data_IF_034352527798
#
_entry.id   IF_034352527798
#
_cell.length_a   1.000
_cell.length_b   1.000
_cell.length_c   1.000
_cell.angle_alpha   90.00
_cell.angle_beta   90.00
_cell.angle_gamma   90.00
#
_symmetry.space_group_name_H-M   'P 1'
#
loop_
_entity.id
_entity.type
_entity.pdbx_description
1 polymer ?
#
# COMPACT_ATOMS: atom_id res chain seq x y z
N UNK A 1 19.91 -2.85 25.05
CA UNK A 1 19.63 -3.90 23.50
C UNK A 1 20.12 -2.78 22.63
N UNK A 2 21.04 -3.87 21.47
CA UNK A 2 21.36 -3.34 19.92
C UNK A 2 20.24 -3.14 19.63
N UNK A 3 19.95 -1.83 18.48
CA UNK A 3 19.07 -2.04 17.45
C UNK A 3 18.81 -3.21 16.49
N UNK A 4 20.38 -4.25 16.29
CA UNK A 4 19.90 -5.18 15.39
C UNK A 4 19.02 -6.70 16.66
N UNK A 5 19.13 -6.21 18.23
CA UNK A 5 18.55 -7.33 18.89
C UNK A 5 16.84 -6.76 18.92
N UNK A 6 17.00 -5.19 19.07
CA UNK A 6 15.46 -5.09 18.72
C UNK A 6 14.75 -5.72 17.47
N UNK A 7 15.32 -5.51 16.13
CA UNK A 7 15.02 -5.74 14.86
C UNK A 7 14.80 -7.03 14.78
N UNK A 8 15.45 -7.85 15.67
CA UNK A 8 15.36 -9.59 15.76
C UNK A 8 13.89 -9.66 16.65
N UNK A 9 13.43 -8.87 17.24
CA UNK A 9 11.62 -9.31 17.73
C UNK A 9 10.82 -8.45 16.87
N UNK A 10 10.81 -8.18 16.22
CA UNK A 10 9.86 -8.40 14.83
C UNK A 10 8.92 -9.52 14.84
N UNK A 11 8.00 -9.78 14.51
CA UNK A 11 7.20 -10.96 14.72
C UNK A 11 6.46 -11.26 15.80
N UNK A 12 7.16 -10.89 17.10
CA UNK A 12 7.09 -11.08 18.54
C UNK A 12 5.69 -10.76 18.76
N UNK A 13 4.76 -11.20 19.66
CA UNK A 13 3.48 -10.25 20.46
C UNK A 13 3.92 -9.55 21.04
N UNK A 14 3.36 -8.24 21.59
CA UNK A 14 4.04 -7.21 22.61
C UNK A 14 3.74 -7.76 23.71
N UNK A 15 2.77 -9.29 24.26
CA UNK A 15 3.00 -9.82 25.49
C UNK A 15 4.93 -10.68 25.57
N UNK A 16 5.34 -10.87 25.08
CA UNK A 16 6.80 -11.38 24.22
C UNK A 16 7.79 -10.65 25.47
N UNK A 17 7.90 -11.24 26.72
CA UNK A 17 9.29 -10.49 27.77
C UNK A 17 10.22 -9.83 26.99
N UNK A 18 10.54 -10.22 26.00
CA UNK A 18 11.60 -9.41 24.82
C UNK A 18 11.23 -8.22 24.44
N UNK A 19 9.92 -8.10 23.98
CA UNK A 19 9.20 -6.95 24.01
C UNK A 19 8.98 -5.90 25.12
N UNK A 20 8.38 -6.44 26.27
CA UNK A 20 8.50 -5.94 27.16
C UNK A 20 9.92 -5.25 27.61
N UNK A 21 10.51 -5.83 27.81
CA UNK A 21 11.85 -5.48 28.15
C UNK A 21 12.10 -4.70 27.01
N UNK A 22 12.02 -5.17 25.81
CA UNK A 22 12.48 -3.56 25.33
C UNK A 22 11.68 -2.56 25.14
N UNK A 23 10.45 -2.10 25.48
CA UNK A 23 9.98 -1.08 25.67
C UNK A 23 10.04 -0.54 26.98
N UNK A 24 10.25 -0.83 27.78
CA UNK A 24 10.80 -0.72 29.15
C UNK A 24 12.24 -0.16 29.03
N UNK A 25 13.28 -0.73 28.31
CA UNK A 25 14.90 0.13 28.52
C UNK A 25 14.46 1.33 27.70
N UNK A 26 13.82 1.74 26.74
CA UNK A 26 13.58 2.67 25.93
C UNK A 26 12.89 3.55 26.43
N UNK A 27 12.04 3.22 27.63
CA UNK A 27 11.24 4.46 28.88
C UNK A 27 10.47 4.50 27.94
N UNK A 28 9.50 3.85 26.60
CA UNK A 28 7.98 3.86 26.36
C UNK A 28 7.09 4.04 27.37
N UNK A 29 6.24 4.37 27.43
CA UNK A 29 5.36 4.70 28.61
C UNK A 29 3.95 4.22 28.31
N UNK A 30 3.37 4.17 26.55
CA UNK A 30 2.37 3.35 26.59
C UNK A 30 2.40 1.62 26.63
N UNK A 31 1.74 1.19 25.99
CA UNK A 31 1.37 0.05 25.50
C UNK A 31 0.60 -0.45 24.54
N UNK A 32 0.63 -0.61 23.11
CA UNK A 32 0.14 -1.33 22.16
C UNK A 32 -1.14 -1.45 22.66
N UNK A 33 -2.25 -1.36 21.74
CA UNK A 33 -3.27 -1.56 21.84
C UNK A 33 -4.51 -1.13 21.02
N UNK A 34 -4.99 -2.64 20.44
CA UNK A 34 -6.41 -1.52 19.47
C UNK A 34 -7.49 -1.05 20.12
N UNK A 35 -7.91 -0.21 19.24
CA UNK A 35 -9.11 0.56 19.48
C UNK A 35 -10.03 0.09 19.36
N UNK A 36 -11.22 0.06 20.60
CA UNK A 36 -12.44 -0.34 20.36
C UNK A 36 -13.21 0.85 20.15
N UNK A 37 -14.50 0.61 19.73
CA UNK A 37 -15.90 1.28 19.61
C UNK A 37 -16.91 0.33 19.47
N UNK A 38 -17.88 0.28 20.70
CA UNK A 38 -18.96 -0.79 20.26
C UNK A 38 -20.03 -0.46 19.69
N UNK A 39 -20.29 1.26 19.44
CA UNK A 39 -21.04 1.77 18.72
C UNK A 39 -20.89 1.72 17.35
N UNK A 40 -19.45 1.47 16.71
CA UNK A 40 -19.60 1.50 15.52
C UNK A 40 -20.20 0.58 14.66
N UNK A 41 -20.87 1.03 13.47
CA UNK A 41 -21.41 0.15 12.42
C UNK A 41 -20.85 -0.46 11.65
N UNK A 42 -19.75 -0.44 11.78
CA UNK A 42 -18.46 -1.53 10.86
C UNK A 42 -17.84 -2.39 11.39
N UNK A 43 -17.84 -2.41 12.85
CA UNK A 43 -17.43 -3.37 13.87
C UNK A 43 -16.77 -2.64 14.83
N UNK A 44 -16.92 -3.81 16.30
CA UNK A 44 -15.66 -3.14 17.31
C UNK A 44 -14.79 -2.58 17.45
N UNK A 45 -14.16 -3.05 16.57
CA UNK A 45 -12.23 -2.84 16.43
C UNK A 45 -12.31 -1.90 15.60
N UNK A 46 -11.74 -0.60 15.56
CA UNK A 46 -11.87 0.51 14.73
C UNK A 46 -10.55 1.12 13.94
N UNK A 47 -9.49 0.74 14.89
CA UNK A 47 -7.56 0.87 14.95
C UNK A 47 -7.31 -0.39 14.84
N UNK A 48 -6.65 -1.29 13.92
CA UNK A 48 -5.82 -2.49 14.26
C UNK A 48 -4.39 -2.43 14.23
N UNK A 49 -3.59 -1.49 14.29
CA UNK A 49 -2.81 -0.46 14.20
C UNK A 49 -2.16 0.01 15.62
N UNK A 50 -0.89 0.11 15.70
CA UNK A 50 -0.85 1.03 17.18
C UNK A 50 0.63 1.29 17.84
N UNK A 51 0.84 2.61 17.40
CA UNK A 51 2.37 2.93 17.69
C UNK A 51 2.93 3.40 19.20
N UNK A 52 3.46 3.03 19.57
CA UNK A 52 4.22 3.50 20.86
C UNK A 52 4.87 4.08 20.44
N UNK A 53 5.63 5.63 20.97
CA UNK A 53 6.86 6.31 20.97
C UNK A 53 7.44 7.20 21.90
N UNK A 54 8.60 7.10 22.25
CA UNK A 54 9.64 7.88 22.60
C UNK A 54 10.38 8.95 21.95
N UNK A 55 10.02 10.13 21.82
CA UNK A 55 10.47 11.05 20.73
C UNK A 55 11.54 11.76 21.63
N UNK A 56 12.08 11.58 22.97
CA UNK A 56 13.43 11.94 23.67
C UNK A 56 14.37 10.69 23.27
N UNK A 57 14.00 9.48 23.43
CA UNK A 57 14.36 8.65 22.46
C UNK A 57 15.18 7.96 21.48
N UNK A 58 14.29 8.86 20.46
CA UNK A 58 14.51 9.04 18.70
C UNK A 58 13.99 7.32 18.63
N UNK A 59 13.32 6.97 19.30
CA UNK A 59 12.73 5.41 18.67
C UNK A 59 10.83 5.26 18.87
N UNK A 60 10.20 4.85 17.98
CA UNK A 60 9.21 3.96 17.43
C UNK A 60 9.00 2.46 17.41
N UNK A 61 7.77 2.18 18.04
CA UNK A 61 7.41 0.87 17.72
C UNK A 61 5.83 0.84 17.39
N UNK A 62 5.84 0.18 16.03
CA UNK A 62 4.74 -0.22 16.07
C UNK A 62 3.81 -1.13 15.58
N UNK A 63 2.99 -1.54 15.89
CA UNK A 63 2.35 -2.96 15.85
C UNK A 63 0.73 -2.82 15.76
N UNK A 64 0.70 -4.23 15.01
CA UNK A 64 -0.47 -4.65 14.03
C UNK A 64 -1.25 -4.98 15.00
N UNK A 65 -2.57 -5.65 14.99
CA UNK A 65 -3.24 -6.79 15.50
C UNK A 65 -2.84 -8.26 14.89
N UNK A 66 -2.82 -9.28 15.38
CA UNK A 66 -2.30 -10.29 14.54
C UNK A 66 -3.10 -11.57 13.46
N UNK A 67 -4.59 -11.11 13.80
CA UNK A 67 -5.41 -11.40 12.43
C UNK A 67 -5.56 -10.16 11.48
N UNK A 68 -5.93 -9.25 11.72
CA UNK A 68 -5.48 -8.41 10.51
C UNK A 68 -4.45 -8.55 9.94
N UNK A 69 -3.00 -8.52 10.22
CA UNK A 69 -1.90 -8.56 9.96
C UNK A 69 -1.96 -9.75 9.05
N UNK A 70 -2.30 -11.17 9.37
CA UNK A 70 -2.64 -12.22 8.77
C UNK A 70 -3.66 -11.94 7.43
N UNK A 71 -4.64 -11.47 7.73
CA UNK A 71 -5.62 -11.03 6.94
C UNK A 71 -6.83 -11.98 6.95
N UNK A 72 -7.44 -12.32 8.14
CA UNK A 72 -7.78 -13.28 8.69
C UNK A 72 -9.22 -12.40 8.75
N UNK A 73 -10.46 -13.27 8.84
CA UNK A 73 -11.64 -12.45 9.02
C UNK A 73 -11.81 -11.20 10.43
N UNK A 74 -12.49 -10.27 9.73
CA UNK A 74 -12.28 -8.90 11.05
C UNK A 74 -12.89 -9.47 12.49
N UNK A 75 -13.94 -10.52 12.21
CA UNK A 75 -14.85 -10.96 13.79
C UNK A 75 -13.50 -11.13 14.83
N UNK A 76 -12.49 -11.85 13.75
CA UNK A 76 -11.02 -12.29 15.14
C UNK A 76 -10.36 -11.23 15.44
N UNK A 77 -10.14 -10.10 14.73
CA UNK A 77 -9.78 -8.64 15.09
C UNK A 77 -9.66 -8.74 16.62
N UNK A 78 -8.85 -8.26 17.64
CA UNK A 78 -8.86 -7.86 18.88
C UNK A 78 -8.90 -9.02 19.32
N UNK A 79 -8.88 -10.45 19.29
CA UNK A 79 -8.88 -11.57 20.00
C UNK A 79 -7.59 -12.32 19.79
N UNK A 80 -6.47 -11.52 19.45
CA UNK A 80 -5.40 -12.19 19.34
C UNK A 80 -4.13 -10.75 19.97
N UNK A 81 -3.28 -11.21 20.38
CA UNK A 81 -2.14 -10.49 20.42
C UNK A 81 -1.73 -9.44 19.62
N UNK A 82 -1.14 -8.21 19.66
CA UNK A 82 -0.61 -7.47 18.64
C UNK A 82 0.54 -8.02 18.38
N UNK A 83 1.18 -7.77 17.63
CA UNK A 83 3.00 -8.14 16.92
C UNK A 83 3.48 -6.85 16.60
N UNK A 84 4.50 -6.57 17.29
CA UNK A 84 5.57 -6.04 16.67
C UNK A 84 5.59 -6.47 15.32
N UNK A 85 5.68 -5.08 15.01
CA UNK A 85 5.53 -5.41 13.05
C UNK A 85 6.57 -3.93 12.66
N UNK A 86 6.88 -3.53 13.07
CA UNK A 86 7.98 -2.05 13.16
C UNK A 86 8.18 -1.58 13.88
N UNK A 87 9.72 -0.64 13.54
CA UNK A 87 10.54 -0.49 14.41
C UNK A 87 11.36 1.09 13.81
N UNK A 88 10.86 1.82 13.86
CA UNK A 88 11.50 3.50 14.00
C UNK A 88 12.87 3.81 14.41
N UNK A 89 13.82 4.35 14.18
CA UNK A 89 14.81 5.18 14.45
C UNK A 89 15.15 6.56 13.81
N UNK A 90 14.86 6.82 14.39
CA UNK A 90 14.83 8.79 14.05
C UNK A 90 16.25 9.69 14.15
N UNK A 91 16.77 10.29 12.95
CA UNK A 91 17.43 10.83 12.95
C UNK A 91 17.25 12.12 12.82
N UNK A 92 17.28 12.94 11.71
CA UNK A 92 17.22 14.37 11.77
C UNK A 92 15.55 14.74 11.12
N UNK A 93 14.81 14.30 12.03
CA UNK A 93 13.53 14.61 12.31
C UNK A 93 12.69 15.61 13.22
N UNK A 94 11.66 16.26 12.27
CA UNK A 94 11.38 17.33 13.59
C UNK A 94 10.67 16.85 14.50
N UNK A 95 9.88 17.62 15.60
CA UNK A 95 9.46 16.94 16.60
C UNK A 95 9.99 15.70 17.23
N UNK A 96 11.41 15.01 16.99
CA UNK A 96 11.91 13.81 17.56
C UNK A 96 13.12 14.02 18.01
N UNK A 97 13.76 13.85 18.99
CA UNK A 97 15.38 13.95 18.54
C UNK A 97 16.23 12.55 18.23
N UNK A 98 17.34 12.97 17.69
CA UNK A 98 18.18 11.66 17.47
C UNK A 98 18.56 10.77 18.07
N UNK A 99 18.21 9.16 17.42
CA UNK A 99 18.41 8.33 18.28
C UNK A 99 19.62 7.73 18.59
N UNK A 100 20.28 7.43 19.59
CA UNK A 100 21.50 8.09 20.46
C UNK A 100 22.40 6.28 20.49
N UNK A 101 21.57 5.10 20.20
CA UNK A 101 22.08 3.93 20.05
C UNK A 101 22.74 3.75 18.63
N UNK A 102 23.21 2.44 18.40
CA UNK A 102 24.03 1.74 17.46
C UNK A 102 22.26 1.76 16.41
N UNK A 103 22.29 2.02 14.62
CA UNK A 103 21.73 2.06 13.78
C UNK A 103 21.43 0.55 13.74
N UNK A 104 20.88 -0.14 12.81
CA UNK A 104 20.81 -1.42 12.12
C UNK A 104 21.61 -1.35 11.03
N UNK A 105 22.27 -2.88 11.01
CA UNK A 105 22.63 -3.03 9.29
C UNK A 105 24.26 -1.87 9.29
N UNK A 106 24.97 -1.31 10.92
CA UNK A 106 25.84 -0.40 10.65
C UNK A 106 25.70 0.77 9.95
N UNK A 107 24.60 1.04 9.69
CA UNK A 107 23.93 2.65 9.47
C UNK A 107 24.40 3.73 10.16
N UNK A 108 25.01 4.80 10.05
CA UNK A 108 25.50 6.16 11.16
C UNK A 108 23.89 7.65 10.61
N UNK A 109 23.38 7.64 11.70
CA UNK A 109 22.95 8.97 11.44
C UNK A 109 23.41 10.06 10.25
N UNK A 110 24.75 10.10 10.56
CA UNK A 110 25.22 10.61 9.58
C UNK A 110 25.79 10.63 7.97
N UNK A 111 25.19 8.95 7.60
CA UNK A 111 25.42 8.64 6.47
C UNK A 111 24.62 9.10 5.25
N UNK A 112 25.30 9.59 4.36
CA UNK A 112 24.86 9.82 3.08
C UNK A 112 23.86 8.90 2.28
N UNK A 113 22.63 9.56 1.26
CA UNK A 113 22.17 8.43 0.83
C UNK A 113 22.47 7.63 -0.31
N UNK A 114 24.25 7.99 -0.88
CA UNK A 114 24.91 7.04 -1.20
C UNK A 114 25.75 6.18 -0.52
N UNK A 115 26.44 6.65 1.23
CA UNK A 115 26.61 5.89 1.91
C UNK A 115 25.94 4.58 2.43
N UNK A 116 24.53 4.83 2.27
CA UNK A 116 23.87 3.70 2.63
C UNK A 116 23.05 2.61 1.99
N UNK A 117 23.10 3.28 0.65
CA UNK A 117 23.24 1.79 -0.98
C UNK A 117 24.31 1.46 -0.68
N UNK A 118 25.72 2.13 -0.66
CA UNK A 118 26.98 0.82 -0.51
C UNK A 118 26.52 0.22 0.48
N UNK A 119 26.27 0.57 1.67
CA UNK A 119 25.98 -0.30 2.63
C UNK A 119 24.83 -1.64 2.73
N UNK A 120 23.71 -1.02 1.75
CA UNK A 120 22.94 -2.24 1.18
C UNK A 120 23.49 -2.43 -0.49
N UNK A 121 24.64 -2.66 -0.22
CA UNK A 121 24.52 -3.13 -2.24
C UNK A 121 24.72 -4.68 -2.09
N UNK A 122 24.45 -5.58 -1.06
CA UNK A 122 23.90 -7.23 -1.06
C UNK A 122 22.81 -7.35 -1.36
N UNK A 123 21.92 -6.13 -0.92
CA UNK A 123 20.16 -5.93 -1.33
C UNK A 123 19.80 -5.27 -2.71
N UNK A 124 21.08 -4.96 -3.37
CA UNK A 124 20.43 -3.78 -4.45
C UNK A 124 19.62 -4.64 -5.00
N UNK A 125 19.11 -5.47 -5.70
CA UNK A 125 18.51 -6.38 -6.35
C UNK A 125 16.41 -6.03 -6.15
N UNK A 126 16.61 -5.37 -4.65
CA UNK A 126 15.34 -5.58 -4.40
C UNK A 126 15.28 -3.91 -3.97
N UNK A 127 16.14 -2.97 -4.29
CA UNK A 127 15.66 -1.60 -4.01
C UNK A 127 14.89 -1.15 -5.15
N UNK A 128 13.97 -0.29 -4.12
CA UNK A 128 13.00 0.18 -4.74
C UNK A 128 13.50 2.15 -4.42
N UNK A 129 13.57 2.64 -5.48
CA UNK A 129 14.02 4.17 -4.87
C UNK A 129 12.89 5.34 -5.16
N UNK A 130 12.95 6.44 -4.31
CA UNK A 130 12.28 7.82 -5.13
C UNK A 130 12.48 8.35 -3.95
N UNK A 131 11.85 9.05 -2.89
CA UNK A 131 12.19 10.43 -1.95
C UNK A 131 12.83 9.44 -1.02
N UNK A 132 12.30 8.02 -0.42
CA UNK A 132 13.28 7.08 0.23
C UNK A 132 14.10 6.03 -0.30
N UNK A 133 15.00 5.10 -0.11
CA UNK A 133 14.97 4.11 -0.70
C UNK A 133 14.84 3.19 0.24
N UNK A 134 14.23 1.84 0.14
CA UNK A 134 13.53 0.84 0.13
C UNK A 134 14.20 -0.74 -0.18
N UNK A 135 14.37 -1.62 0.84
CA UNK A 135 15.29 -2.47 0.52
C UNK A 135 14.67 -3.52 1.14
N UNK A 136 14.25 -5.12 0.28
CA UNK A 136 13.80 -6.01 1.36
C UNK A 136 15.02 -7.04 1.93
N UNK A 137 15.15 -7.49 2.64
CA UNK A 137 16.13 -8.21 3.42
C UNK A 137 15.70 -9.75 3.57
N UNK A 138 16.23 -10.78 4.01
CA UNK A 138 15.68 -12.00 4.09
C UNK A 138 14.53 -12.04 5.23
N UNK A 139 14.86 -11.31 6.24
CA UNK A 139 13.77 -10.84 7.60
C UNK A 139 12.87 -10.36 7.32
N UNK A 140 13.46 -8.88 6.78
CA UNK A 140 12.43 -7.64 6.82
C UNK A 140 12.71 -6.99 5.64
N UNK A 141 11.73 -5.48 5.65
CA UNK A 141 12.02 -4.70 4.78
C UNK A 141 12.65 -3.14 5.53
N UNK A 142 13.73 -3.19 4.60
CA UNK A 142 14.36 -1.63 5.49
C UNK A 142 13.47 -0.27 4.24
N UNK A 143 13.28 0.77 5.12
CA UNK A 143 13.27 1.88 4.55
C UNK A 143 13.92 3.22 4.81
N UNK A 144 14.80 3.60 4.39
CA UNK A 144 15.62 4.52 4.87
C UNK A 144 15.36 5.94 3.86
N UNK A 145 14.79 6.85 5.21
CA UNK A 145 14.47 8.31 4.53
C UNK A 145 15.77 9.56 5.06
N UNK A 146 15.84 10.44 4.12
CA UNK A 146 16.83 11.29 4.20
C UNK A 146 16.82 12.94 4.52
N UNK A 147 17.03 13.67 5.57
CA UNK A 147 17.61 14.67 5.15
C UNK A 147 18.42 15.95 4.45
N UNK A 148 17.64 17.00 4.43
CA UNK A 148 19.08 18.09 3.49
C UNK A 148 19.50 17.94 2.59
N UNK A 149 18.85 16.83 1.77
CA UNK A 149 18.87 16.78 0.21
C UNK A 149 19.34 15.23 0.41
N UNK A 150 19.61 14.21 0.73
CA UNK A 150 20.73 13.03 1.37
C UNK A 150 21.81 13.14 2.15
N UNK A 151 22.84 14.60 2.56
CA UNK A 151 23.21 14.52 3.39
C UNK A 151 22.91 13.45 4.64
N UNK A 152 22.24 13.23 5.62
CA UNK A 152 22.34 12.71 6.51
C UNK A 152 20.75 11.96 6.58
N UNK A 153 20.79 10.73 7.74
CA UNK A 153 19.92 9.95 7.90
C UNK A 153 18.38 10.77 8.80
N UNK A 154 17.18 11.10 7.96
CA UNK A 154 15.98 10.91 8.93
C UNK A 154 15.61 10.22 9.51
N UNK A 155 15.69 9.05 9.14
CA UNK A 155 14.76 7.49 9.69
C UNK A 155 14.83 6.52 8.67
N UNK A 156 15.12 5.31 9.99
CA UNK A 156 15.09 4.44 9.52
C UNK A 156 14.25 3.64 9.98
N UNK A 157 13.42 3.06 9.11
CA UNK A 157 11.94 2.01 9.26
C UNK A 157 12.59 0.50 9.13
N UNK A 158 12.32 -0.27 10.17
CA UNK A 158 12.37 -1.90 10.02
C UNK A 158 11.35 -2.23 10.20
N UNK A 159 10.69 -3.20 8.96
CA UNK A 159 9.28 -3.47 9.23
C UNK A 159 8.82 -5.04 8.75
N UNK A 160 8.49 -5.49 9.31
CA UNK A 160 7.70 -7.05 8.42
C UNK A 160 7.29 -7.12 7.33
N UNK A 161 7.60 -8.06 6.34
CA UNK A 161 6.65 -7.94 5.35
C UNK A 161 5.25 -8.38 5.44
N UNK A 162 5.02 -8.29 4.53
CA UNK A 162 3.12 -8.30 4.92
C UNK A 162 2.94 -9.76 4.53
N UNK A 163 2.27 -10.79 5.41
CA UNK A 163 2.44 -12.22 4.72
C UNK A 163 1.08 -12.01 3.48
N UNK A 164 1.01 -13.06 2.51
CA UNK A 164 0.13 -13.37 1.47
C UNK A 164 -1.44 -13.70 2.52
N UNK A 165 -1.92 -12.95 1.66
CA UNK A 165 -3.80 -13.51 2.25
C UNK A 165 -3.49 -14.52 2.19
N UNK A 166 -5.13 -15.44 2.67
CA UNK A 166 -5.15 -16.69 2.69
C UNK A 166 -5.96 -16.66 1.62
N UNK A 167 -5.69 -18.49 1.00
CA UNK A 167 -6.12 -18.68 0.00
C UNK A 167 -7.39 -18.87 -0.24
N UNK A 168 -8.29 -18.38 -1.25
CA UNK A 168 -9.60 -18.47 -1.58
C UNK A 168 -10.07 -20.13 -1.38
N UNK A 169 -11.18 -20.61 -0.91
CA UNK A 169 -11.91 -21.93 -0.59
C UNK A 169 -12.02 -22.08 -1.87
N UNK A 170 -12.08 -21.66 -2.87
CA UNK A 170 -13.06 -21.96 -4.59
C UNK A 170 -11.79 -21.33 -5.18
N UNK A 171 -12.15 -21.70 -6.82
CA UNK A 171 -11.13 -21.51 -7.72
C UNK A 171 -12.01 -20.39 -8.48
N UNK A 172 -10.77 -19.31 -8.77
CA UNK A 172 -11.63 -17.81 -9.65
C UNK A 172 -11.95 -18.07 -10.97
N UNK A 173 -12.63 -17.93 -11.68
CA UNK A 173 -12.50 -17.54 -12.94
C UNK A 173 -11.47 -16.65 -13.70
N UNK A 174 -11.07 -16.93 -14.86
CA UNK A 174 -10.24 -16.19 -15.40
C UNK A 174 -10.53 -14.27 -15.33
N UNK A 175 -9.64 -13.58 -15.16
CA UNK A 175 -9.57 -11.98 -15.34
C UNK A 175 -9.15 -11.85 -16.70
N UNK A 176 -10.29 -10.68 -17.39
CA UNK A 176 -9.89 -10.49 -18.51
C UNK A 176 -8.31 -9.91 -18.70
N UNK A 177 -8.13 -9.59 -19.93
CA UNK A 177 -6.99 -8.52 -20.07
C UNK A 177 -7.30 -7.41 -20.63
N UNK A 178 -6.27 -6.40 -19.63
CA UNK A 178 -6.36 -4.98 -19.16
C UNK A 178 -6.98 -4.71 -20.94
N UNK A 179 -6.17 -5.06 -22.14
CA UNK A 179 -6.47 -4.22 -23.29
C UNK A 179 -7.51 -4.36 -23.71
N UNK A 180 -8.82 -6.06 -23.53
CA UNK A 180 -9.63 -6.10 -23.53
C UNK A 180 -10.91 -5.25 -22.77
N UNK A 181 -10.43 -5.23 -21.66
CA UNK A 181 -11.09 -3.82 -20.66
C UNK A 181 -10.67 -2.26 -21.32
N UNK A 182 -9.92 -1.75 -21.65
CA UNK A 182 -9.79 -0.57 -22.03
C UNK A 182 -10.24 -0.17 -23.39
N UNK A 183 -10.31 -1.42 -24.47
CA UNK A 183 -10.97 -1.38 -25.16
C UNK A 183 -12.80 -1.32 -24.94
N UNK A 184 -13.25 -1.21 -23.99
CA UNK A 184 -14.40 -0.89 -23.43
C UNK A 184 -14.85 0.07 -22.71
N UNK A 185 -14.05 1.12 -22.93
CA UNK A 185 -13.99 2.33 -22.55
C UNK A 185 -15.42 3.20 -23.33
N UNK A 186 -16.34 3.79 -22.62
CA UNK A 186 -17.02 4.69 -23.49
C UNK A 186 -18.52 3.60 -23.84
N UNK A 187 -18.30 2.36 -23.40
CA UNK A 187 -19.01 1.87 -24.13
C UNK A 187 -20.40 1.68 -22.54
N UNK A 188 -22.07 1.85 -23.11
CA UNK A 188 -22.77 1.27 -22.28
C UNK A 188 -23.09 0.07 -20.99
N UNK A 189 -23.35 0.64 -20.06
CA UNK A 189 -23.34 -0.61 -18.93
C UNK A 189 -24.33 -2.37 -19.75
N UNK A 190 -25.10 -1.54 -20.96
CA UNK A 190 -26.11 -2.95 -21.41
C UNK A 190 -25.73 -3.41 -22.49
N UNK A 191 -24.06 -2.86 -23.01
CA UNK A 191 -22.66 -3.47 -24.10
C UNK A 191 -23.28 -4.74 -24.00
N UNK A 192 -23.47 -5.66 -24.93
CA UNK A 192 -23.03 -6.94 -24.76
C UNK A 192 -21.55 -7.53 -24.56
N UNK A 193 -20.51 -6.85 -24.78
CA UNK A 193 -19.44 -6.78 -24.56
C UNK A 193 -18.94 -6.53 -22.94
N UNK A 194 -19.51 -5.61 -22.57
CA UNK A 194 -19.39 -4.98 -21.24
C UNK A 194 -19.65 -6.04 -20.17
N UNK A 195 -20.66 -6.70 -20.82
CA UNK A 195 -21.31 -8.14 -20.13
C UNK A 195 -20.72 -9.07 -20.31
N UNK A 196 -20.32 -9.26 -21.47
CA UNK A 196 -19.11 -10.80 -21.94
C UNK A 196 -18.10 -10.36 -20.76
N UNK A 197 -17.38 -9.16 -20.66
CA UNK A 197 -16.14 -9.49 -19.80
C UNK A 197 -16.44 -9.33 -18.26
N UNK A 198 -17.16 -8.93 -17.77
CA UNK A 198 -17.77 -8.24 -16.39
C UNK A 198 -18.51 -9.39 -15.63
N UNK A 199 -19.49 -10.04 -16.82
CA UNK A 199 -20.22 -11.04 -16.11
C UNK A 199 -19.95 -12.74 -14.89
N UNK A 200 -18.75 -13.13 -15.62
CA UNK A 200 -17.78 -13.74 -15.07
C UNK A 200 -17.20 -13.62 -14.12
N UNK A 201 -16.68 -11.95 -13.40
CA UNK A 201 -16.59 -11.48 -12.39
C UNK A 201 -17.65 -11.11 -11.24
N UNK A 202 -19.10 -11.17 -12.06
CA UNK A 202 -19.98 -11.09 -11.34
C UNK A 202 -20.51 -10.13 -11.29
N UNK A 203 -20.65 -9.20 -12.77
CA UNK A 203 -21.73 -7.92 -12.88
C UNK A 203 -22.84 -7.72 -12.07
N UNK A 204 -23.75 -8.93 -12.10
CA UNK A 204 -25.05 -8.92 -11.96
C UNK A 204 -25.71 -8.43 -10.47
N UNK A 205 -24.61 -9.13 -9.89
CA UNK A 205 -24.69 -9.10 -7.95
C UNK A 205 -24.24 -7.73 -7.97
N UNK A 206 -24.13 -6.48 -8.98
CA UNK A 206 -23.52 -5.29 -8.90
C UNK A 206 -23.90 -4.19 -9.69
N UNK A 207 -24.96 -4.53 -10.41
CA UNK A 207 -25.97 -3.70 -11.12
C UNK A 207 -26.79 -2.55 -10.47
N UNK A 208 -26.82 -2.76 -9.16
CA UNK A 208 -27.80 -2.14 -8.22
C UNK A 208 -26.71 -0.55 -7.88
N UNK A 209 -25.71 -1.21 -7.04
CA UNK A 209 -24.49 -0.27 -6.82
C UNK A 209 -23.97 0.42 -8.02
N UNK A 210 -23.81 -0.18 -9.11
CA UNK A 210 -23.63 0.97 -10.19
C UNK A 210 -24.43 1.95 -10.51
N UNK A 211 -26.11 1.75 -10.05
CA UNK A 211 -26.61 2.64 -10.73
C UNK A 211 -26.72 3.82 -9.30
N UNK A 212 -26.31 2.92 -7.90
CA UNK A 212 -26.60 4.35 -6.73
C UNK A 212 -25.31 5.18 -6.76
N UNK A 213 -24.46 4.55 -6.92
CA UNK A 213 -22.73 5.30 -6.99
C UNK A 213 -21.84 5.41 -8.10
N UNK A 214 -22.19 4.54 -9.33
CA UNK A 214 -21.69 4.55 -10.24
C UNK A 214 -20.23 3.58 -10.55
N UNK A 215 -19.92 2.96 -8.88
CA UNK A 215 -19.18 1.96 -9.08
C UNK A 215 -19.72 0.12 -9.19
N UNK A 216 -18.74 -0.36 -9.45
CA UNK A 216 -19.21 -1.66 -9.27
C UNK A 216 -17.22 -2.39 -8.65
N UNK A 217 -17.48 -2.62 -7.42
CA UNK A 217 -16.47 -3.23 -6.49
C UNK A 217 -16.28 -4.92 -6.62
N UNK A 218 -14.81 -5.07 -7.34
CA UNK A 218 -14.53 -6.64 -7.46
C UNK A 218 -13.21 -6.41 -6.89
N UNK A 219 -13.48 -5.55 -5.95
CA UNK A 219 -11.65 -5.79 -5.52
C UNK A 219 -11.82 -7.22 -4.32
N UNK A 220 -12.92 -7.72 -4.22
CA UNK A 220 -13.03 -8.82 -3.48
C UNK A 220 -13.93 -9.94 -4.61
N UNK A 221 -13.24 -11.07 -4.73
CA UNK A 221 -12.25 -11.48 -5.19
C UNK A 221 -10.88 -11.50 -6.54
N UNK A 222 -11.07 -10.14 -6.80
CA UNK A 222 -10.09 -9.87 -8.14
C UNK A 222 -9.21 -8.74 -8.01
N UNK A 223 -9.36 -8.05 -6.98
CA UNK A 223 -8.93 -6.64 -6.59
C UNK A 223 -8.89 -5.58 -7.87
N UNK A 224 -10.21 -5.51 -8.43
CA UNK A 224 -10.82 -4.47 -9.21
C UNK A 224 -12.07 -3.71 -8.98
N UNK A 225 -11.83 -2.34 -9.41
CA UNK A 225 -12.63 -1.73 -9.17
C UNK A 225 -13.19 -1.37 -10.40
N UNK A 226 -14.28 -0.99 -10.81
CA UNK A 226 -14.60 -0.38 -12.39
C UNK A 226 -15.81 0.79 -12.08
N UNK A 227 -15.70 1.99 -12.68
CA UNK A 227 -16.44 2.90 -12.31
C UNK A 227 -16.99 2.88 -13.90
N UNK A 228 -18.30 3.88 -13.63
CA UNK A 228 -19.46 4.41 -14.83
C UNK A 228 -19.48 6.02 -14.55
N UNK A 229 -19.58 6.72 -15.85
CA UNK A 229 -20.02 7.95 -15.52
C UNK A 229 -20.64 8.37 -16.55
N UNK A 230 -22.00 9.11 -16.54
CA UNK A 230 -22.58 10.03 -17.68
C UNK A 230 -21.40 10.92 -18.15
N UNK A 231 -21.51 10.63 -19.54
CA UNK A 231 -20.88 11.86 -20.65
C UNK A 231 -21.15 13.14 -19.65
N UNK A 232 -20.16 13.90 -19.91
CA UNK A 232 -19.89 15.02 -19.39
C UNK A 232 -20.88 16.16 -19.27
N UNK A 233 -21.34 16.97 -18.83
CA UNK A 233 -23.09 17.99 -18.64
C UNK A 233 -24.43 17.31 -18.56
N UNK A 234 -24.57 15.80 -18.63
CA UNK A 234 -25.69 15.31 -17.79
C UNK A 234 -25.91 14.40 -17.24
N UNK A 235 -26.77 14.57 -16.15
CA UNK A 235 -27.41 13.82 -15.41
C UNK A 235 -28.02 12.21 -16.08
N UNK A 236 -27.14 11.45 -15.58
CA UNK A 236 -27.11 9.84 -16.07
C UNK A 236 -28.92 9.78 -15.68
N UNK A 237 -29.55 9.49 -16.80
CA UNK A 237 -31.12 9.47 -16.83
C UNK A 237 -31.96 7.59 -17.28
N UNK A 238 -30.64 7.21 -17.47
CA UNK A 238 -30.75 5.69 -17.33
C UNK A 238 -29.60 4.69 -17.73
N UNK A 239 -29.66 3.48 -17.72
CA UNK A 239 -28.29 2.77 -17.75
C UNK A 239 -27.86 2.81 -19.13
N UNK A 240 -28.44 3.11 -20.05
CA UNK A 240 -27.62 3.70 -21.35
C UNK A 240 -26.79 4.96 -21.81
N UNK A 241 -27.27 5.82 -20.44
CA UNK A 241 -26.24 7.09 -20.35
C UNK A 241 -25.43 6.79 -19.05
N UNK A 242 -25.05 5.77 -18.62
CA UNK A 242 -24.16 5.17 -17.68
C UNK A 242 -22.91 4.72 -18.40
N UNK A 243 -21.83 5.12 -19.07
CA UNK A 243 -21.04 4.82 -19.62
C UNK A 243 -19.71 4.36 -19.16
N UNK A 244 -18.68 3.02 -18.66
CA UNK A 244 -17.46 2.49 -18.56
C UNK A 244 -16.71 3.79 -18.75
N UNK A 245 -15.75 4.13 -17.64
CA UNK A 245 -14.85 5.68 -17.22
C UNK A 245 -13.65 5.34 -16.70
N UNK A 246 -13.93 4.54 -15.96
CA UNK A 246 -12.64 4.02 -15.21
C UNK A 246 -12.11 2.67 -14.59
N UNK A 247 -11.57 2.32 -14.36
CA UNK A 247 -10.81 0.94 -13.50
C UNK A 247 -9.68 0.87 -12.78
N UNK A 248 -9.44 0.34 -11.49
CA UNK A 248 -8.61 0.79 -10.84
C UNK A 248 -8.28 -0.93 -10.79
N UNK A 249 -7.02 -1.04 -11.25
CA UNK A 249 -6.30 -2.35 -10.17
C UNK A 249 -5.90 -2.17 -8.89
N UNK A 250 -5.94 -3.11 -8.35
CA UNK A 250 -5.34 -3.30 -6.70
C UNK A 250 -3.85 -4.38 -6.02
N UNK A 251 -3.11 -3.65 -5.13
CA UNK A 251 -2.13 -4.32 -5.13
C UNK A 251 -2.92 -5.27 -4.21
N UNK A 252 -2.61 -6.62 -3.43
CA UNK A 252 -3.08 -7.06 -2.59
C UNK A 252 -3.31 -6.64 -1.13
N UNK A 253 -4.24 -6.60 -0.03
CA UNK A 253 -4.74 -5.82 0.58
C UNK A 253 -4.98 -4.12 0.67
N UNK A 254 -4.68 -3.88 -0.78
CA UNK A 254 -4.83 -2.43 -0.87
C UNK A 254 -6.42 -2.51 -0.51
N UNK A 255 -7.11 -1.16 -0.08
CA UNK A 255 -8.54 -1.27 0.61
C UNK A 255 -9.56 -2.47 0.97
N UNK A 256 -8.11 -3.28 1.90
CA UNK A 256 -8.63 -5.04 2.18
C UNK A 256 -8.57 -5.23 0.78
N UNK A 257 -8.87 -5.33 -0.28
CA UNK A 257 -9.08 -6.02 -1.44
C UNK A 257 -8.03 -6.92 -1.30
N UNK A 258 -7.84 -8.36 -2.62
CA UNK A 258 -7.40 -9.13 -3.21
C UNK A 258 -6.60 -8.37 -4.13
N UNK A 259 -5.44 -9.13 -4.45
CA UNK A 259 -4.94 -8.20 -5.68
C UNK A 259 -5.24 -9.01 -6.96
N UNK A 260 -4.87 -7.76 -7.81
CA UNK A 260 -4.97 -7.95 -9.36
C UNK A 260 -4.45 -9.16 -10.03
N UNK A 261 -4.64 -10.49 -10.66
CA UNK A 261 -3.83 -11.35 -11.00
C UNK A 261 -3.14 -11.99 -12.54
N UNK A 262 -4.20 -10.67 -13.17
CA UNK A 262 -3.85 -10.21 -14.73
C UNK A 262 -2.44 -9.03 -14.57
N UNK A 263 -2.16 -9.24 -15.84
CA UNK A 263 -1.01 -7.99 -16.32
C UNK A 263 -1.35 -6.78 -16.39
N UNK A 264 -0.29 -6.15 -15.44
CA UNK A 264 -0.85 -4.64 -16.12
C UNK A 264 -0.06 -3.73 -17.40
N UNK A 265 -0.62 -2.73 -17.78
CA UNK A 265 -0.02 -2.24 -18.68
C UNK A 265 0.74 -1.94 -18.85
N UNK A 266 1.55 -1.75 -19.96
CA UNK A 266 3.33 -1.51 -20.06
C UNK A 266 4.41 -2.33 -19.08
N UNK A 267 3.89 -3.60 -19.24
CA UNK A 267 4.37 -4.38 -18.06
C UNK A 267 5.00 -3.81 -16.66
N UNK A 268 3.63 -3.12 -16.19
CA UNK A 268 4.15 -2.51 -14.38
C UNK A 268 3.51 -3.83 -13.63
N UNK A 269 4.77 -3.47 -12.47
CA UNK A 269 4.10 -4.67 -11.47
C UNK A 269 3.66 -3.94 -10.35
N UNK A 270 2.87 -4.30 -9.18
CA UNK A 270 2.53 -3.68 -7.87
C UNK A 270 3.91 -3.56 -7.29
N UNK A 271 5.15 -4.11 -7.15
CA UNK A 271 6.35 -4.06 -6.86
C UNK A 271 7.05 -2.69 -6.98
N UNK A 272 6.90 -2.31 -8.76
CA UNK A 272 7.65 -0.99 -9.09
C UNK A 272 7.56 0.43 -8.37
N UNK A 273 8.65 0.64 -8.00
CA UNK A 273 8.97 2.31 -7.77
C UNK A 273 8.38 3.01 -8.71
N UNK A 274 8.10 4.52 -8.57
CA UNK A 274 7.27 5.10 -9.23
C UNK A 274 8.75 5.76 -10.18
N UNK A 275 9.82 5.17 -9.60
CA UNK A 275 11.43 5.24 -10.67
C UNK A 275 11.30 4.71 -11.95
N UNK A 276 10.65 3.05 -11.59
CA UNK A 276 10.99 2.04 -12.34
C UNK A 276 9.51 1.87 -13.53
N UNK A 277 8.39 2.43 -12.64
CA UNK A 277 7.19 2.75 -13.70
C UNK A 277 7.91 3.55 -14.67
N UNK A 278 8.06 5.07 -14.27
CA UNK A 278 8.69 5.95 -15.45
C UNK A 278 9.57 5.34 -16.56
N UNK A 279 10.43 4.54 -16.02
CA UNK A 279 11.08 3.75 -17.01
C UNK A 279 10.72 2.40 -18.14
N UNK A 280 9.58 1.86 -17.25
CA UNK A 280 8.89 0.78 -18.38
C UNK A 280 7.73 1.88 -19.20
N UNK A 281 7.47 2.88 -18.68
CA UNK A 281 6.51 3.70 -19.34
C UNK A 281 7.54 4.28 -20.82
N UNK A 282 8.56 4.71 -20.31
CA UNK A 282 10.13 4.95 -21.42
C UNK A 282 10.04 7.04 -20.89
N UNK A 283 9.32 7.51 -20.22
CA UNK A 283 8.77 8.57 -20.03
C UNK A 283 8.80 8.99 -18.84
N UNK A 284 8.71 10.13 -18.36
CA UNK A 284 8.45 10.64 -16.60
C UNK A 284 6.83 11.21 -17.15
N UNK A 285 6.14 11.45 -15.85
CA UNK A 285 4.63 11.22 -15.74
C UNK A 285 4.78 13.04 -15.95
N UNK A 286 3.45 12.79 -16.40
CA UNK A 286 2.94 14.33 -16.61
C UNK A 286 2.48 15.39 -15.68
N UNK A 287 1.69 14.58 -14.58
CA UNK A 287 1.84 15.08 -13.89
C UNK A 287 2.37 14.10 -12.38
N UNK A 288 2.99 14.43 -11.06
CA UNK A 288 3.48 13.67 -9.97
C UNK A 288 3.42 14.44 -8.98
N UNK A 289 2.67 14.05 -8.00
CA UNK A 289 2.60 14.65 -6.60
C UNK A 289 3.41 13.64 -5.64
N UNK A 290 3.69 14.19 -4.18
CA UNK A 290 4.14 13.12 -3.25
C UNK A 290 3.41 13.99 -2.34
N UNK A 291 2.95 13.15 -0.96
CA UNK A 291 3.09 13.39 0.33
C UNK A 291 3.93 12.60 1.18
N UNK A 292 3.16 12.50 2.75
CA UNK A 292 4.23 12.61 3.35
C UNK A 292 4.51 10.84 3.52
N UNK A 293 3.29 9.92 3.38
CA UNK A 293 3.10 8.50 3.21
C UNK A 293 2.76 8.02 1.35
N UNK A 294 2.40 8.61 0.55
CA UNK A 294 1.62 8.37 -0.52
C UNK A 294 1.98 9.03 -1.63
N UNK A 295 2.17 8.90 -2.96
CA UNK A 295 1.66 9.83 -4.18
C UNK A 295 0.99 9.39 -5.30
N UNK A 296 1.17 9.95 -6.38
CA UNK A 296 0.48 9.94 -7.25
C UNK A 296 0.96 10.30 -8.69
N UNK A 297 1.44 9.49 -9.72
CA UNK A 297 1.31 9.86 -10.76
C UNK A 297 0.97 9.51 -11.94
N UNK A 298 1.02 10.18 -13.08
CA UNK A 298 -0.26 10.53 -14.20
C UNK A 298 0.03 10.25 -15.73
N UNK A 299 0.35 9.46 -16.66
CA UNK A 299 0.52 9.66 -17.74
C UNK A 299 -1.19 9.80 -18.76
N UNK A 300 -1.19 10.52 -19.62
CA UNK A 300 -1.77 11.27 -20.72
C UNK A 300 -1.23 10.29 -21.64
N UNK A 301 -2.33 9.18 -22.21
CA UNK A 301 -1.71 8.28 -23.10
C UNK A 301 -3.14 8.68 -24.28
N UNK A 302 -2.79 8.65 -25.76
CA UNK A 302 -3.92 8.93 -26.65
C UNK A 302 -4.80 7.75 -26.33
N UNK A 303 -5.31 6.08 -25.96
CA UNK A 303 -5.95 5.57 -25.62
C UNK A 303 -6.72 5.65 -24.25
N UNK A 304 -6.00 6.14 -23.43
CA UNK A 304 -6.36 6.56 -22.07
C UNK A 304 -5.31 7.38 -21.38
N UNK A 305 -5.86 7.50 -19.93
CA UNK A 305 -4.86 7.91 -18.87
C UNK A 305 -4.62 7.38 -17.94
N UNK A 306 -3.53 6.92 -17.91
CA UNK A 306 -2.75 6.05 -16.86
C UNK A 306 -2.89 6.51 -15.34
N UNK A 307 -2.36 6.44 -13.85
CA UNK A 307 -2.63 7.19 -12.99
C UNK A 307 -2.51 5.87 -11.82
N UNK A 308 -1.31 5.98 -11.43
CA UNK A 308 -0.74 5.48 -10.32
C UNK A 308 -0.96 5.74 -8.95
N UNK A 309 -1.12 5.14 -7.73
CA UNK A 309 -0.41 5.66 -6.85
C UNK A 309 -0.08 4.56 -5.71
N UNK A 310 1.01 5.27 -5.42
CA UNK A 310 2.20 4.08 -4.58
C UNK A 310 2.22 5.24 -2.91
N UNK A 311 2.98 3.98 -2.62
CA UNK A 311 3.15 4.12 -1.43
C UNK A 311 4.69 4.61 -1.68
N UNK A 312 4.97 6.39 -0.30
CA UNK A 312 6.05 7.31 -0.30
C UNK A 312 7.01 6.48 0.68
N UNK A 313 6.64 5.69 1.55
CA UNK A 313 7.45 4.76 2.30
C UNK A 313 8.10 3.42 1.64
N UNK A 314 6.95 2.23 1.34
CA UNK A 314 8.10 1.66 0.29
C UNK A 314 8.32 1.36 -0.66
N UNK A 315 8.22 2.63 -1.40
CA UNK A 315 8.12 3.24 -2.81
C UNK A 315 8.04 1.89 -3.84
N UNK A 316 6.54 1.78 -4.14
CA UNK A 316 5.75 0.40 -4.72
C UNK A 316 4.22 0.88 -4.93
N UNK A 317 4.38 0.44 -5.93
CA UNK A 317 2.94 0.72 -6.70
C UNK A 317 1.83 -0.19 -5.74
N UNK A 318 0.52 1.03 -5.25
CA UNK A 318 -0.64 0.00 -4.32
C UNK A 318 -1.61 0.03 -5.20
N UNK A 319 -2.25 1.41 -6.63
CA UNK A 319 -2.94 1.02 -7.47
C UNK A 319 -2.99 1.93 -8.60
N UNK A 320 -3.65 1.09 -9.86
CA UNK A 320 -3.03 1.37 -10.99
C UNK A 320 -4.45 1.84 -11.87
N UNK A 321 -5.11 2.70 -11.97
CA UNK A 321 -5.80 3.29 -12.73
C UNK A 321 -6.04 3.74 -14.46
N UNK A 322 -6.64 2.80 -15.01
CA UNK A 322 -7.15 3.33 -16.20
C UNK A 322 -8.30 4.31 -16.13
N UNK A 323 -8.40 5.46 -17.16
CA UNK A 323 -9.41 6.04 -17.60
C UNK A 323 -9.75 6.87 -18.89
N UNK A 324 -10.83 6.53 -19.11
CA UNK A 324 -11.27 6.74 -20.85
C UNK A 324 -10.59 8.33 -20.79
N UNK A 325 -10.39 8.21 -22.38
CA UNK A 325 -9.89 9.42 -22.86
C UNK A 325 -10.59 11.29 -22.92
N UNK A 326 -10.47 11.71 -23.09
CA UNK A 326 -11.36 12.96 -23.00
C UNK A 326 -12.03 13.03 -21.06
N UNK A 327 -12.01 12.37 -20.15
CA UNK A 327 -11.74 12.07 -18.74
C UNK A 327 -10.58 12.82 -18.04
N UNK A 328 -10.69 12.87 -16.88
CA UNK A 328 -9.50 13.49 -15.78
C UNK A 328 -9.47 12.52 -14.83
N UNK A 329 -8.64 11.81 -14.50
CA UNK A 329 -8.18 11.46 -13.24
C UNK A 329 -8.20 12.87 -11.92
#
# INVERSE_FOLDING_TARGET
>A
MRADDLVALLGLPHTDPRVEAALVQHAVRNRPAIKIDNDDSDGPVVETQSWVKNSRGGIEFGFDDEAAWLGLDETEYGRRPMLLTQLYFYGQHQGVRPYQGELPLGFRLSDTRAAVRQKMAPCDATRHSHLRDTWDTPAYRVTVGYAEGGQCIEVVLCMLREPPLPSLPYALPPVPSVESLTALFGSPLDDPAVKQALEPLGLKNRIDDIRDSGEADFSHPYGLIVNFSAPQDRKARSANDTLLSSMTFLRERELGGRGWTGALPYGLDFDDSPEMAATKLGRPPDLQEDDDFSGTATWKQAEFTLHILYSSIENRVSRVGLIAPGLTA
#
